data_IF_097148570847
#
_entry.id   IF_097148570847
#
_cell.length_a   1.000
_cell.length_b   1.000
_cell.length_c   1.000
_cell.angle_alpha   90.00
_cell.angle_beta   90.00
_cell.angle_gamma   90.00
#
_symmetry.space_group_name_H-M   'P 1'
#
loop_
_entity.id
_entity.type
_entity.pdbx_description
1 polymer ?
#
# COMPACT_ATOMS: atom_id res chain seq x y z
N UNK A 1 17.37 -7.87 -23.17
CA UNK A 1 16.20 -8.32 -22.98
C UNK A 1 16.23 -8.46 -21.40
N UNK A 2 14.92 -8.59 -20.99
CA UNK A 2 14.69 -8.83 -19.70
C UNK A 2 14.14 -10.01 -19.20
N UNK A 3 14.80 -10.77 -18.33
CA UNK A 3 14.14 -11.55 -17.38
C UNK A 3 13.21 -10.98 -16.43
N UNK A 4 12.28 -11.45 -15.98
CA UNK A 4 11.42 -11.17 -14.39
C UNK A 4 11.07 -12.55 -14.16
N UNK A 5 11.37 -12.78 -12.57
CA UNK A 5 11.69 -14.13 -12.11
C UNK A 5 10.43 -13.67 -10.22
N UNK A 6 10.09 -14.78 -10.19
CA UNK A 6 9.31 -14.50 -8.91
C UNK A 6 8.97 -16.04 -8.32
N UNK A 7 9.55 -16.42 -6.72
CA UNK A 7 9.86 -17.18 -6.26
C UNK A 7 8.66 -17.09 -5.65
N UNK A 8 7.48 -16.59 -5.10
CA UNK A 8 5.76 -16.75 -4.88
C UNK A 8 4.85 -17.06 -5.88
N UNK A 9 3.91 -18.19 -6.13
CA UNK A 9 2.99 -18.24 -6.91
C UNK A 9 1.89 -16.98 -7.52
N UNK A 10 1.38 -16.07 -6.35
CA UNK A 10 1.13 -15.32 -6.37
C UNK A 10 1.50 -13.80 -7.02
N UNK A 11 2.65 -13.74 -6.98
CA UNK A 11 3.21 -12.81 -7.91
C UNK A 11 3.63 -12.96 -9.01
N UNK A 12 3.79 -14.53 -9.68
CA UNK A 12 3.52 -15.12 -10.55
C UNK A 12 2.35 -14.75 -11.38
N UNK A 13 1.49 -15.42 -11.11
CA UNK A 13 -0.05 -15.25 -11.61
C UNK A 13 -0.37 -13.99 -12.13
N UNK A 14 0.18 -12.88 -10.98
CA UNK A 14 -0.73 -11.39 -11.54
C UNK A 14 0.50 -11.17 -12.70
N UNK A 15 1.35 -11.19 -13.13
CA UNK A 15 2.70 -11.31 -13.67
C UNK A 15 3.20 -11.81 -15.16
N UNK A 16 2.94 -13.01 -14.95
CA UNK A 16 3.07 -14.00 -16.31
C UNK A 16 2.70 -13.53 -17.70
N UNK A 17 1.97 -12.56 -17.66
CA UNK A 17 1.42 -11.81 -19.16
C UNK A 17 1.74 -10.37 -19.33
N UNK A 18 3.32 -9.85 -18.41
CA UNK A 18 3.23 -8.47 -18.31
C UNK A 18 4.23 -8.24 -19.66
N UNK A 19 3.61 -6.96 -20.20
CA UNK A 19 4.50 -7.03 -21.37
C UNK A 19 5.91 -6.20 -21.46
N UNK A 20 6.29 -5.93 -19.82
CA UNK A 20 7.61 -5.20 -19.90
C UNK A 20 8.65 -6.15 -19.46
N UNK A 21 8.82 -7.85 -19.84
CA UNK A 21 9.45 -8.44 -20.14
C UNK A 21 9.54 -9.21 -21.26
N UNK A 22 10.83 -9.72 -21.28
CA UNK A 22 11.21 -10.70 -22.51
C UNK A 22 10.40 -12.31 -22.12
N UNK A 23 11.24 -12.38 -21.23
CA UNK A 23 11.07 -13.96 -20.70
C UNK A 23 10.23 -13.79 -18.82
N UNK A 24 9.35 -14.12 -18.58
CA UNK A 24 8.70 -14.38 -16.98
C UNK A 24 8.82 -16.10 -16.30
N UNK A 25 9.30 -16.44 -15.40
CA UNK A 25 9.57 -17.83 -15.10
C UNK A 25 9.30 -17.40 -13.24
N UNK A 26 9.09 -18.75 -12.97
CA UNK A 26 9.74 -18.88 -11.33
C UNK A 26 11.64 -18.84 -11.07
N UNK A 27 12.17 -18.46 -9.86
CA UNK A 27 13.30 -18.07 -10.01
C UNK A 27 13.50 -19.76 -9.45
N UNK A 28 14.10 -20.89 -9.87
CA UNK A 28 14.48 -22.25 -9.01
C UNK A 28 14.95 -21.83 -7.47
N UNK A 29 14.59 -22.59 -7.09
CA UNK A 29 14.71 -23.30 -5.51
C UNK A 29 16.32 -22.74 -5.06
N UNK A 30 16.81 -22.02 -4.22
CA UNK A 30 18.18 -21.68 -4.07
C UNK A 30 19.41 -22.98 -3.45
N UNK A 31 19.73 -23.58 -4.54
CA UNK A 31 20.53 -24.91 -4.22
C UNK A 31 22.06 -24.59 -5.42
N UNK A 32 23.09 -23.99 -4.97
CA UNK A 32 24.34 -24.80 -5.63
C UNK A 32 23.80 -24.82 -6.76
N UNK A 33 22.96 -26.19 -7.29
CA UNK A 33 23.31 -26.87 -8.57
C UNK A 33 22.34 -26.00 -9.14
N UNK A 34 20.98 -25.39 -8.92
CA UNK A 34 19.70 -24.72 -9.65
C UNK A 34 20.30 -23.54 -10.04
N UNK A 35 21.33 -22.57 -9.24
CA UNK A 35 21.85 -21.40 -9.28
C UNK A 35 23.09 -21.33 -10.11
N UNK A 36 23.49 -22.52 -10.67
CA UNK A 36 25.05 -22.48 -11.44
C UNK A 36 23.72 -23.00 -12.70
N UNK A 37 23.21 -23.45 -12.71
CA UNK A 37 22.27 -24.46 -13.73
C UNK A 37 21.63 -23.05 -14.52
N UNK A 38 21.01 -22.11 -14.09
CA UNK A 38 20.42 -21.51 -14.28
C UNK A 38 20.66 -19.62 -14.32
N UNK A 39 21.88 -19.58 -14.01
CA UNK A 39 22.67 -18.73 -14.38
C UNK A 39 23.68 -19.08 -15.43
N UNK A 40 23.90 -20.57 -15.77
CA UNK A 40 24.52 -20.79 -16.89
C UNK A 40 23.70 -20.39 -18.14
N UNK A 41 22.42 -20.56 -17.90
CA UNK A 41 21.38 -20.72 -19.07
C UNK A 41 20.86 -19.18 -19.44
N UNK A 42 20.73 -18.13 -18.57
CA UNK A 42 20.24 -17.34 -18.54
C UNK A 42 21.38 -16.42 -19.10
N UNK A 43 22.63 -16.32 -18.31
CA UNK A 43 23.91 -16.18 -19.12
C UNK A 43 23.86 -14.11 -18.43
N UNK A 44 22.96 -13.50 -17.52
CA UNK A 44 23.06 -12.36 -17.05
C UNK A 44 24.11 -11.25 -17.32
N UNK A 45 23.95 -10.14 -17.67
CA UNK A 45 24.50 -9.23 -17.60
C UNK A 45 24.96 -8.06 -16.33
N UNK A 46 23.75 -8.47 -16.13
CA UNK A 46 23.41 -7.54 -14.23
C UNK A 46 22.07 -8.43 -13.41
N UNK A 47 22.52 -7.92 -12.55
CA UNK A 47 21.33 -8.32 -11.72
C UNK A 47 20.76 -7.43 -10.63
N UNK A 48 19.05 -7.79 -10.80
CA UNK A 48 18.86 -6.71 -9.53
C UNK A 48 17.62 -7.41 -8.74
N UNK A 49 18.05 -7.21 -7.26
CA UNK A 49 16.90 -7.92 -6.58
C UNK A 49 16.37 -6.72 -5.49
N UNK A 50 14.61 -7.16 -5.80
CA UNK A 50 13.94 -5.98 -5.08
C UNK A 50 13.56 -6.58 -3.40
N UNK A 51 13.81 -5.27 -2.65
CA UNK A 51 13.66 -5.50 -1.73
C UNK A 51 14.69 -6.42 -0.59
N UNK A 52 13.99 -7.46 -0.09
CA UNK A 52 14.01 -8.84 0.96
C UNK A 52 15.04 -10.08 0.78
N UNK A 53 14.95 -9.72 -1.08
CA UNK A 53 15.47 -11.06 -2.02
C UNK A 53 17.18 -11.71 -1.67
N UNK A 54 17.76 -12.31 -0.44
CA UNK A 54 19.03 -12.33 -0.23
C UNK A 54 19.39 -13.98 -0.37
N UNK A 55 18.94 -14.03 -1.91
CA UNK A 55 19.34 -15.65 -1.82
C UNK A 55 20.87 -15.98 -2.05
N UNK A 56 21.29 -16.96 -1.35
CA UNK A 56 22.71 -16.90 -1.20
C UNK A 56 23.72 -17.08 -2.22
N UNK A 57 23.21 -18.52 -2.44
CA UNK A 57 24.08 -19.42 -3.50
C UNK A 57 23.77 -18.63 -5.21
N UNK A 58 22.63 -18.02 -5.49
CA UNK A 58 22.66 -17.47 -6.74
C UNK A 58 23.53 -15.32 -6.24
N UNK A 59 23.78 -15.26 -5.19
CA UNK A 59 24.49 -13.68 -4.73
C UNK A 59 26.03 -14.35 -5.01
N UNK A 60 26.28 -15.20 -4.39
CA UNK A 60 27.41 -15.87 -4.64
C UNK A 60 28.64 -15.91 -5.84
N UNK A 61 27.52 -17.04 -6.32
CA UNK A 61 27.64 -17.21 -8.34
C UNK A 61 27.86 -16.17 -8.77
N UNK A 62 26.93 -15.00 -8.66
CA UNK A 62 26.93 -13.57 -9.45
C UNK A 62 28.15 -12.88 -9.43
N UNK A 63 28.31 -12.81 -7.94
CA UNK A 63 29.91 -12.27 -7.66
C UNK A 63 31.20 -13.04 -8.31
N UNK A 64 31.28 -14.33 -7.90
CA UNK A 64 31.72 -15.08 -8.47
C UNK A 64 32.42 -14.75 -9.95
N UNK A 65 31.38 -14.59 -10.79
CA UNK A 65 31.36 -14.43 -12.55
C UNK A 65 31.58 -12.95 -12.31
N UNK A 66 31.72 -12.08 -11.47
CA UNK A 66 31.77 -10.66 -11.76
C UNK A 66 30.48 -10.20 -12.55
N UNK A 67 29.50 -10.58 -12.06
CA UNK A 67 28.10 -9.99 -12.53
C UNK A 67 27.64 -8.76 -11.64
N UNK A 68 27.36 -7.48 -12.51
CA UNK A 68 26.74 -6.10 -11.62
C UNK A 68 25.55 -6.99 -10.95
N UNK A 69 25.96 -6.47 -9.59
CA UNK A 69 24.10 -7.14 -8.42
C UNK A 69 23.64 -6.04 -8.27
N UNK A 70 22.88 -5.60 -7.80
CA UNK A 70 22.14 -4.56 -7.10
C UNK A 70 20.58 -5.06 -6.82
N UNK A 71 20.73 -4.43 -5.17
CA UNK A 71 19.54 -4.12 -4.72
C UNK A 71 18.81 -3.13 -4.13
N UNK A 72 17.78 -2.90 -4.99
CA UNK A 72 16.61 -2.15 -4.96
C UNK A 72 15.36 -2.34 -4.18
N UNK A 73 15.28 -0.61 -3.23
CA UNK A 73 14.54 -1.01 -2.79
C UNK A 73 14.46 -1.78 -1.28
N UNK A 74 15.51 -1.96 -0.90
CA UNK A 74 15.72 -2.04 0.33
C UNK A 74 15.89 -1.60 1.43
N UNK A 75 15.21 -2.19 2.57
CA UNK A 75 15.06 -1.47 3.98
C UNK A 75 15.76 -2.64 5.05
N UNK A 76 16.80 -2.14 6.06
CA UNK A 76 17.00 -3.00 6.90
C UNK A 76 16.85 -2.02 8.52
N UNK A 77 17.04 -3.32 8.99
CA UNK A 77 16.00 -3.31 10.39
C UNK A 77 17.42 -3.74 11.32
N UNK A 78 17.97 -3.03 12.72
CA UNK A 78 18.46 -3.58 13.38
C UNK A 78 18.38 -4.81 14.43
N UNK A 79 17.15 -5.88 14.04
CA UNK A 79 16.86 -6.81 14.75
C UNK A 79 16.78 -7.66 13.74
N UNK A 80 17.36 -7.86 11.91
CA UNK A 80 17.51 -8.80 11.17
C UNK A 80 19.10 -9.29 12.04
N UNK A 81 19.21 -10.84 11.44
CA UNK A 81 20.55 -11.93 11.46
C UNK A 81 21.51 -10.97 11.54
N UNK A 82 21.68 -9.92 10.11
CA UNK A 82 22.83 -9.77 9.37
C UNK A 82 23.57 -8.74 10.57
N UNK A 83 22.87 -7.80 11.29
CA UNK A 83 23.53 -6.93 12.38
C UNK A 83 23.71 -7.50 13.52
N UNK A 84 23.10 -8.80 14.16
CA UNK A 84 23.60 -9.77 15.20
C UNK A 84 24.71 -9.87 15.74
N UNK A 85 24.98 -10.17 16.64
CA UNK A 85 26.90 -10.38 16.86
C UNK A 85 26.81 -12.08 16.21
N UNK A 86 25.84 -12.89 16.57
CA UNK A 86 26.08 -14.68 15.78
C UNK A 86 25.52 -14.09 14.30
N UNK A 87 25.39 -13.73 13.51
CA UNK A 87 25.07 -12.62 12.02
C UNK A 87 26.00 -12.13 11.20
N UNK A 88 27.24 -12.48 11.79
CA UNK A 88 28.53 -12.12 10.69
C UNK A 88 28.09 -13.43 9.97
N UNK A 89 28.40 -14.86 9.47
CA UNK A 89 28.69 -15.12 8.19
C UNK A 89 26.84 -14.87 7.55
N UNK A 90 25.94 -14.76 8.15
CA UNK A 90 24.63 -14.34 6.90
C UNK A 90 25.38 -12.26 6.94
N UNK A 91 25.38 -11.80 7.08
CA UNK A 91 26.09 -10.85 6.61
C UNK A 91 27.25 -10.59 5.44
N UNK A 92 27.77 -11.95 5.23
CA UNK A 92 28.50 -11.86 4.41
C UNK A 92 27.69 -12.08 2.58
N UNK A 93 27.10 -12.41 2.88
CA UNK A 93 25.50 -11.98 1.52
C UNK A 93 25.79 -10.93 1.08
N UNK A 94 25.19 -10.14 2.02
CA UNK A 94 25.40 -8.65 1.38
C UNK A 94 26.67 -7.90 0.76
N UNK A 95 27.87 -8.37 1.05
CA UNK A 95 29.11 -8.53 0.43
C UNK A 95 28.83 -8.48 -1.03
N UNK A 96 28.46 -9.18 -1.12
CA UNK A 96 27.80 -9.74 -2.76
C UNK A 96 27.35 -9.30 -3.78
N UNK A 97 26.74 -7.89 -3.33
CA UNK A 97 25.96 -6.87 -4.14
C UNK A 97 27.29 -5.83 -4.38
N UNK A 98 27.01 -5.32 -5.31
CA UNK A 98 27.51 -4.10 -6.61
C UNK A 98 26.98 -2.76 -5.71
N UNK A 99 26.34 -2.90 -5.13
CA UNK A 99 25.41 -1.42 -4.87
C UNK A 99 24.07 -2.09 -4.48
N UNK A 100 23.85 -0.90 -3.44
CA UNK A 100 22.35 -0.88 -2.34
C UNK A 100 21.82 0.22 -2.60
N UNK A 101 20.63 0.30 -3.07
CA UNK A 101 19.59 1.67 -3.06
C UNK A 101 18.61 1.17 -2.21
N UNK A 102 18.70 2.01 -1.17
CA UNK A 102 17.70 1.40 0.04
C UNK A 102 16.85 3.04 0.37
N UNK A 103 15.88 2.28 1.45
CA UNK A 103 14.78 2.88 1.40
C UNK A 103 15.07 4.11 2.58
N UNK A 104 15.72 3.96 3.28
CA UNK A 104 16.56 5.12 4.48
C UNK A 104 17.70 5.24 4.93
N UNK A 105 17.90 6.35 5.33
CA UNK A 105 19.21 7.09 6.47
C UNK A 105 19.74 5.93 7.24
N UNK A 106 18.65 5.24 7.97
CA UNK A 106 19.33 3.97 9.44
C UNK A 106 19.12 2.67 8.28
N UNK A 107 19.17 2.13 7.02
CA UNK A 107 19.37 0.96 6.52
C UNK A 107 21.11 1.18 5.57
N UNK A 108 21.06 2.31 5.54
CA UNK A 108 22.32 2.96 4.92
C UNK A 108 23.89 2.99 6.10
N UNK A 109 23.12 3.33 7.36
CA UNK A 109 24.02 3.49 8.42
C UNK A 109 24.22 1.96 8.74
N UNK A 110 23.31 1.15 8.84
CA UNK A 110 23.50 -0.23 9.13
C UNK A 110 24.72 -0.98 8.33
N UNK A 111 24.53 -0.82 7.01
CA UNK A 111 24.81 -1.12 6.20
C UNK A 111 26.36 -1.06 5.86
N UNK A 112 26.69 0.36 6.07
CA UNK A 112 28.38 1.09 6.62
C UNK A 112 28.51 0.27 7.70
N UNK A 113 27.84 0.30 9.10
CA UNK A 113 28.09 -0.15 9.98
C UNK A 113 29.06 -1.62 9.93
N UNK A 114 28.49 -2.65 9.03
CA UNK A 114 29.24 -4.04 8.50
C UNK A 114 30.38 -3.49 6.79
N UNK A 115 30.96 -2.34 6.73
CA UNK A 115 31.85 -1.97 5.84
C UNK A 115 31.59 -1.94 4.51
N UNK A 116 30.12 -1.96 4.20
CA UNK A 116 29.23 -1.76 2.70
C UNK A 116 29.11 0.13 2.58
N UNK A 117 29.81 0.56 1.94
CA UNK A 117 30.05 2.05 1.64
C UNK A 117 28.92 1.98 0.33
N UNK A 118 29.05 1.17 -0.78
CA UNK A 118 28.55 1.12 -2.03
C UNK A 118 26.57 1.49 -1.69
N UNK A 119 26.10 2.91 -1.30
CA UNK A 119 24.95 2.62 -0.51
C UNK A 119 24.13 4.04 -0.84
N UNK A 120 23.19 4.26 -1.61
CA UNK A 120 22.54 5.75 -1.55
C UNK A 120 21.00 5.33 -1.05
N UNK A 121 20.73 6.27 -0.35
CA UNK A 121 19.19 6.53 -0.06
C UNK A 121 18.38 6.75 -1.67
N UNK A 122 17.83 6.02 -1.71
CA UNK A 122 16.12 6.23 -2.60
C UNK A 122 14.89 6.23 -2.67
N UNK A 123 14.41 6.07 -1.30
CA UNK A 123 13.22 6.14 -0.92
C UNK A 123 12.32 4.80 -1.38
N UNK A 124 11.30 4.21 -1.04
CA UNK A 124 10.36 3.28 -1.30
C UNK A 124 9.69 3.23 -2.32
N UNK A 125 9.98 2.46 -3.52
CA UNK A 125 9.22 2.67 -5.03
C UNK A 125 7.83 2.66 -5.21
N UNK A 126 7.26 2.56 -3.50
CA UNK A 126 5.84 2.71 -3.43
C UNK A 126 5.09 4.00 -3.66
N UNK A 127 6.37 4.85 -2.81
CA UNK A 127 5.82 6.25 -3.57
C UNK A 127 5.48 6.77 -5.15
N UNK A 128 6.98 6.33 -5.62
CA UNK A 128 6.53 6.35 -7.27
C UNK A 128 5.17 5.80 -7.62
N UNK A 129 4.87 4.38 -7.61
CA UNK A 129 3.94 3.90 -7.85
C UNK A 129 2.40 4.66 -7.75
N UNK A 130 2.70 5.07 -6.30
CA UNK A 130 1.63 6.00 -6.15
C UNK A 130 0.96 7.37 -6.82
N UNK A 131 1.90 8.31 -7.40
CA UNK A 131 1.88 8.92 -8.03
C UNK A 131 1.52 8.48 -9.38
N UNK A 132 2.51 7.34 -10.08
CA UNK A 132 1.95 7.20 -11.55
C UNK A 132 -0.06 6.40 -11.37
N UNK A 133 -0.15 5.99 -10.60
CA UNK A 133 -1.60 5.33 -10.08
C UNK A 133 -2.30 6.77 -9.81
N UNK A 134 -1.93 7.68 -9.44
CA UNK A 134 -3.10 9.39 -9.72
C UNK A 134 -2.84 10.01 -10.49
N UNK A 135 -1.71 9.88 -11.32
CA UNK A 135 -1.47 9.97 -13.11
C UNK A 135 -2.51 9.21 -13.16
N UNK A 136 -2.94 7.60 -13.98
CA UNK A 136 -3.37 7.27 -14.51
C UNK A 136 -4.69 7.16 -13.74
N UNK A 137 -5.12 7.86 -13.01
CA UNK A 137 -6.48 7.25 -12.11
C UNK A 137 -7.79 7.88 -13.45
N UNK A 138 -8.65 6.90 -13.29
CA UNK A 138 -9.98 6.53 -14.04
C UNK A 138 -11.01 7.49 -13.41
N UNK A 139 -11.05 8.54 -14.04
CA UNK A 139 -12.80 9.14 -14.36
C UNK A 139 -14.25 7.91 -14.49
N UNK A 140 -14.95 7.95 -12.76
CA UNK A 140 -15.75 7.52 -12.26
C UNK A 140 -17.21 8.00 -12.74
N UNK A 141 -17.64 7.95 -13.76
CA UNK A 141 -19.16 8.53 -14.10
C UNK A 141 -20.19 8.46 -13.02
N UNK A 142 -20.13 7.43 -12.65
CA UNK A 142 -20.98 6.82 -11.09
C UNK A 142 -20.59 7.62 -10.01
N UNK A 143 -19.64 7.42 -9.86
CA UNK A 143 -18.85 8.00 -8.92
C UNK A 143 -19.34 9.40 -8.73
N UNK A 144 -19.14 10.37 -9.46
CA UNK A 144 -19.15 11.76 -9.64
C UNK A 144 -20.43 12.03 -9.69
N UNK A 145 -21.60 11.36 -10.21
CA UNK A 145 -22.68 11.65 -9.91
C UNK A 145 -23.33 11.51 -8.55
N UNK A 146 -22.67 10.35 -8.25
CA UNK A 146 -23.54 10.19 -6.48
C UNK A 146 -22.74 11.40 -5.80
N UNK A 147 -21.63 11.40 -6.05
CA UNK A 147 -20.51 12.52 -5.08
C UNK A 147 -21.73 14.15 -5.30
N UNK A 148 -21.85 14.58 -6.54
CA UNK A 148 -22.61 15.18 -7.12
C UNK A 148 -21.98 16.60 -6.41
N UNK A 149 -22.83 17.48 -5.65
CA UNK A 149 -21.78 18.60 -5.16
C UNK A 149 -22.13 18.98 -3.81
N UNK A 150 -22.21 17.06 -3.08
CA UNK A 150 -21.61 17.08 -1.59
C UNK A 150 -20.50 17.78 -1.13
N UNK A 151 -20.29 18.28 -0.12
CA UNK A 151 -19.28 19.05 0.94
C UNK A 151 -18.45 18.29 1.37
N UNK A 152 -18.96 16.75 2.05
CA UNK A 152 -18.61 16.10 2.96
C UNK A 152 -18.49 14.59 2.12
N UNK A 153 -17.70 13.76 1.99
CA UNK A 153 -17.87 12.66 1.13
C UNK A 153 -16.45 11.40 2.12
N UNK A 154 -17.08 10.77 2.79
CA UNK A 154 -16.12 9.69 3.70
C UNK A 154 -15.86 8.51 2.29
N UNK A 155 -14.33 8.02 2.27
CA UNK A 155 -14.52 6.81 1.52
C UNK A 155 -13.65 5.90 2.78
N UNK A 156 -14.46 4.68 3.10
CA UNK A 156 -13.51 3.73 3.60
C UNK A 156 -13.42 2.78 2.54
N UNK A 157 -11.96 3.03 2.70
CA UNK A 157 -11.47 1.64 1.61
C UNK A 157 -10.57 0.21 2.25
N UNK A 158 -10.47 -0.91 1.54
CA UNK A 158 -10.26 -1.90 2.30
C UNK A 158 -10.54 -2.22 3.63
N UNK A 159 -11.71 -1.66 4.17
CA UNK A 159 -12.49 -2.19 5.46
C UNK A 159 -13.03 -3.28 5.92
N UNK A 160 -12.80 -3.87 6.90
CA UNK A 160 -12.71 -5.20 7.82
C UNK A 160 -14.32 -5.03 8.63
N UNK A 161 -14.85 -5.92 8.78
CA UNK A 161 -15.81 -5.91 9.78
C UNK A 161 -15.79 -5.76 11.17
N UNK A 162 -14.58 -5.52 11.46
CA UNK A 162 -14.05 -4.65 13.09
C UNK A 162 -14.41 -3.18 12.78
N UNK A 163 -13.97 -2.41 11.40
CA UNK A 163 -13.82 -1.39 11.18
C UNK A 163 -14.76 -0.75 10.92
N UNK A 164 -15.74 -1.44 10.35
CA UNK A 164 -17.25 -1.21 9.57
C UNK A 164 -18.15 -0.85 11.05
N UNK A 165 -17.90 -1.93 12.37
CA UNK A 165 -18.61 -1.66 13.14
C UNK A 165 -18.21 -0.05 13.74
N UNK A 166 -16.87 0.60 13.91
CA UNK A 166 -16.62 1.64 14.26
C UNK A 166 -16.98 2.77 13.61
N UNK A 167 -17.35 3.11 12.41
CA UNK A 167 -17.85 3.72 11.82
C UNK A 167 -19.02 4.07 10.78
N UNK A 168 -19.64 2.94 10.65
CA UNK A 168 -21.15 2.81 10.14
C UNK A 168 -22.48 3.81 10.86
N UNK A 169 -21.77 2.84 12.26
CA UNK A 169 -22.94 3.67 13.07
C UNK A 169 -22.21 5.41 13.44
N UNK A 170 -21.53 5.75 13.07
CA UNK A 170 -21.22 7.47 12.77
C UNK A 170 -22.42 7.29 11.70
N UNK A 171 -22.04 7.18 10.74
CA UNK A 171 -22.74 7.35 9.10
C UNK A 171 -24.27 7.37 9.37
N UNK A 172 -24.73 6.32 9.89
CA UNK A 172 -26.20 5.83 10.00
C UNK A 172 -26.69 7.03 11.10
N UNK A 173 -26.19 7.69 11.89
CA UNK A 173 -26.66 8.63 12.35
C UNK A 173 -26.38 10.21 11.72
N UNK A 174 -25.63 10.48 10.54
CA UNK A 174 -24.59 11.92 9.80
C UNK A 174 -25.47 11.49 8.01
N UNK A 175 -26.62 12.20 7.96
CA UNK A 175 -27.33 11.78 6.76
C UNK A 175 -26.42 12.72 5.76
N UNK A 176 -25.93 13.59 6.39
CA UNK A 176 -25.38 15.23 5.73
C UNK A 176 -24.04 14.54 4.50
N UNK A 177 -23.30 13.31 5.75
CA UNK A 177 -22.26 12.41 4.65
C UNK A 177 -22.61 11.62 3.34
N UNK A 178 -21.95 11.92 2.48
CA UNK A 178 -21.93 10.90 1.58
C UNK A 178 -20.81 9.70 1.63
N UNK A 179 -20.99 8.66 1.92
CA UNK A 179 -20.45 7.52 2.50
C UNK A 179 -20.16 6.50 1.32
N UNK A 180 -18.94 6.38 1.10
CA UNK A 180 -18.29 5.35 0.13
C UNK A 180 -17.36 4.03 0.81
N UNK A 181 -17.88 2.71 0.69
CA UNK A 181 -17.55 1.25 0.99
C UNK A 181 -16.56 0.74 0.46
N UNK A 182 -15.67 0.55 0.17
CA UNK A 182 -14.78 -0.48 -0.52
C UNK A 182 -14.38 -1.20 0.70
N UNK A 183 -14.87 -2.57 1.07
CA UNK A 183 -14.70 -4.06 2.05
C UNK A 183 -13.88 -4.08 1.35
N UNK A 184 -12.48 -5.44 2.05
CA UNK A 184 -11.45 -5.68 1.50
C UNK A 184 -11.84 -7.13 1.18
N UNK A 185 -13.40 -7.85 1.26
CA UNK A 185 -14.09 -8.86 0.92
C UNK A 185 -15.06 -9.06 0.25
N UNK A 186 -15.39 -8.84 -0.80
CA UNK A 186 -16.55 -8.42 -1.19
C UNK A 186 -17.22 -9.90 -1.84
N UNK A 187 -17.68 -10.02 -0.44
CA UNK A 187 -18.49 -11.79 -0.40
C UNK A 187 -20.19 -11.18 -0.30
N UNK A 188 -21.33 -11.64 -0.66
CA UNK A 188 -22.46 -11.58 -0.71
C UNK A 188 -22.77 -11.62 1.18
N UNK A 189 -22.91 -12.51 2.31
CA UNK A 189 -22.97 -11.98 3.40
C UNK A 189 -22.38 -11.19 4.15
N UNK A 190 -20.65 -10.99 3.57
CA UNK A 190 -20.51 -9.30 4.26
C UNK A 190 -21.01 -7.98 3.55
N UNK A 191 -21.00 -7.80 2.27
CA UNK A 191 -21.79 -6.99 1.72
C UNK A 191 -23.48 -6.46 2.29
N UNK A 192 -24.22 -7.92 2.60
CA UNK A 192 -25.74 -7.77 3.23
C UNK A 192 -25.51 -7.29 4.78
N UNK A 193 -24.44 -7.58 5.93
CA UNK A 193 -23.79 -7.42 6.75
C UNK A 193 -23.61 -5.83 7.01
N UNK A 194 -22.91 -5.35 5.96
CA UNK A 194 -22.83 -4.15 6.03
C UNK A 194 -24.02 -2.79 5.49
N UNK A 195 -25.14 -3.51 4.57
CA UNK A 195 -26.27 -2.74 4.56
C UNK A 195 -26.98 -2.81 5.46
N UNK A 196 -27.31 -4.43 6.63
CA UNK A 196 -27.91 -4.22 7.88
C UNK A 196 -27.25 -3.25 8.75
N UNK A 197 -26.23 -2.85 8.41
CA UNK A 197 -25.46 -1.76 10.25
C UNK A 197 -26.34 -0.39 9.18
N UNK A 198 -26.68 0.00 8.05
CA UNK A 198 -27.31 0.99 7.62
C UNK A 198 -28.89 1.09 7.30
N UNK A 199 -29.66 0.85 8.15
CA UNK A 199 -31.17 0.60 7.76
C UNK A 199 -31.88 1.81 7.79
N UNK A 200 -31.46 3.11 8.15
CA UNK A 200 -31.79 4.01 7.83
C UNK A 200 -31.60 4.88 6.39
N UNK A 201 -30.43 4.35 5.82
CA UNK A 201 -30.16 4.87 4.62
C UNK A 201 -30.23 4.50 3.42
N UNK A 202 -29.63 5.27 2.32
CA UNK A 202 -30.14 4.40 0.71
C UNK A 202 -28.90 4.02 0.25
N UNK A 203 -28.58 2.67 0.34
CA UNK A 203 -27.40 1.98 -0.20
C UNK A 203 -27.77 1.62 -1.58
N UNK A 204 -26.85 2.23 -2.10
CA UNK A 204 -26.89 1.47 -3.42
C UNK A 204 -25.61 0.68 -4.03
N UNK A 205 -25.34 -0.52 -4.56
CA UNK A 205 -23.86 -1.20 -4.85
C UNK A 205 -23.94 -0.40 -6.21
N UNK A 206 -22.25 -0.80 -6.28
CA UNK A 206 -21.58 -0.07 -7.64
C UNK A 206 -21.79 -1.00 -8.85
N UNK A 207 -22.76 -1.76 -8.61
CA UNK A 207 -22.44 -2.70 -10.11
C UNK A 207 -23.81 -2.74 -10.46
N UNK A 208 -25.13 -2.47 -9.18
CA UNK A 208 -26.18 -1.88 -9.60
C UNK A 208 -26.50 -0.67 -10.29
N UNK A 209 -25.39 0.29 -9.77
CA UNK A 209 -25.58 1.19 -9.75
C UNK A 209 -26.37 2.26 -11.04
N UNK A 210 -26.96 3.00 -12.13
CA UNK A 210 -26.67 3.91 -13.09
C UNK A 210 -26.94 5.21 -12.16
N UNK A 211 -27.19 6.04 -13.48
CA UNK A 211 -27.53 7.49 -13.10
C UNK A 211 -28.66 8.28 -12.95
N UNK A 212 -29.63 7.50 -12.83
CA UNK A 212 -31.04 7.57 -12.05
C UNK A 212 -30.29 7.65 -10.14
N UNK A 213 -30.73 5.77 -10.05
CA UNK A 213 -30.79 5.68 -8.82
C UNK A 213 -29.91 5.78 -7.62
N UNK A 214 -28.58 6.57 -8.37
CA UNK A 214 -27.20 6.98 -7.81
C UNK A 214 -27.11 8.20 -7.05
N UNK A 215 -28.31 9.03 -7.53
CA UNK A 215 -28.34 10.57 -7.46
C UNK A 215 -29.21 10.30 -5.43
N UNK A 216 -30.35 9.47 -5.75
CA UNK A 216 -30.62 9.81 -4.49
C UNK A 216 -30.10 8.75 -3.03
N UNK A 217 -29.20 8.16 -3.73
CA UNK A 217 -27.97 7.52 -2.64
C UNK A 217 -27.29 8.00 -1.96
N UNK A 218 -27.55 8.12 -0.61
CA UNK A 218 -26.57 8.06 0.25
C UNK A 218 -25.41 8.08 0.54
N UNK A 219 -25.10 6.39 0.35
CA UNK A 219 -24.19 5.31 0.43
C UNK A 219 -23.51 4.32 -0.65
N UNK A 220 -22.73 4.30 -1.28
CA UNK A 220 -21.98 3.46 -2.69
C UNK A 220 -20.96 2.71 -1.73
N UNK A 221 -21.98 1.28 -2.26
CA UNK A 221 -21.14 -0.17 -1.62
C UNK A 221 -20.19 -0.48 -2.87
N UNK A 222 -18.61 -0.71 -2.81
CA UNK A 222 -18.26 -0.89 -3.91
C UNK A 222 -17.98 -2.56 -3.58
N UNK A 223 -18.89 -3.27 -4.92
CA UNK A 223 -18.80 -4.54 -4.88
C UNK A 223 -17.87 -5.14 -6.17
N UNK A 224 -17.05 -4.12 -6.17
CA UNK A 224 -16.25 -4.77 -7.28
C UNK A 224 -14.39 -4.39 -7.23
N UNK A 225 -13.78 -5.24 -7.67
CA UNK A 225 -12.01 -4.60 -7.47
C UNK A 225 -11.57 -3.68 -8.43
N UNK A 226 -10.60 -2.81 -8.17
CA UNK A 226 -9.79 -2.29 -9.13
C UNK A 226 -10.18 -0.76 -9.18
N UNK A 227 -11.10 -0.41 -8.20
CA UNK A 227 -11.60 0.71 -8.27
C UNK A 227 -11.29 1.70 -7.19
N UNK A 228 -10.63 1.83 -6.24
CA UNK A 228 -10.67 2.25 -4.67
C UNK A 228 -9.42 3.41 -4.93
N UNK A 229 -8.44 2.67 -5.78
CA UNK A 229 -7.02 3.76 -5.97
C UNK A 229 -7.81 5.22 -6.89
N UNK A 230 -8.44 5.18 -7.53
CA UNK A 230 -9.22 6.75 -8.31
C UNK A 230 -10.07 6.76 -7.41
N UNK A 231 -11.34 6.13 -6.50
CA UNK A 231 -12.32 6.54 -5.56
C UNK A 231 -11.78 7.51 -4.54
N UNK A 232 -10.57 7.51 -4.34
CA UNK A 232 -10.23 8.26 -3.47
C UNK A 232 -9.92 9.77 -3.60
N UNK A 233 -9.93 9.80 -5.09
CA UNK A 233 -10.09 11.35 -5.71
C UNK A 233 -11.52 11.92 -5.56
N UNK A 234 -12.48 11.27 -4.88
CA UNK A 234 -13.81 11.96 -4.30
C UNK A 234 -13.84 12.11 -3.28
N UNK A 235 -13.02 11.93 -2.12
CA UNK A 235 -12.62 11.91 -0.92
C UNK A 235 -12.71 13.04 -0.23
N UNK A 236 -13.28 14.03 0.95
CA UNK A 236 -12.95 14.70 1.99
C UNK A 236 -12.15 14.12 2.87
N UNK A 237 -12.35 13.15 3.00
CA UNK A 237 -12.18 12.51 4.09
C UNK A 237 -11.40 10.88 3.68
N UNK A 238 -10.44 10.32 3.96
CA UNK A 238 -10.36 8.57 3.84
C UNK A 238 -10.39 7.65 5.30
N UNK A 239 -10.84 6.50 4.76
CA UNK A 239 -10.30 5.82 6.39
C UNK A 239 -10.22 4.25 5.42
N UNK A 240 -8.47 4.06 5.86
CA UNK A 240 -7.93 2.91 5.47
C UNK A 240 -7.87 1.62 6.43
N UNK A 241 -8.60 0.49 6.22
CA UNK A 241 -8.87 -0.81 7.03
C UNK A 241 -7.51 -1.45 7.34
N UNK A 242 -7.26 -1.77 8.34
CA UNK A 242 -6.26 -2.11 9.36
C UNK A 242 -5.83 -3.83 9.18
N UNK A 243 -6.61 -4.89 8.84
CA UNK A 243 -6.73 -6.08 8.57
C UNK A 243 -5.70 -6.77 8.67
N UNK A 244 -4.85 -7.61 8.08
CA UNK A 244 -3.72 -8.07 7.83
C UNK A 244 -2.64 -6.88 7.56
N UNK A 245 -2.85 -5.91 7.26
CA UNK A 245 -1.78 -4.59 7.33
C UNK A 245 -2.41 -3.47 6.58
N UNK A 246 -1.70 -2.38 6.76
CA UNK A 246 -2.06 -1.32 6.31
C UNK A 246 -1.00 -1.16 5.09
N UNK A 247 -1.89 -1.68 3.38
CA UNK A 247 -1.47 -1.84 2.37
C UNK A 247 -1.43 -0.43 1.36
N UNK A 248 -2.35 0.78 2.24
CA UNK A 248 -3.22 1.36 1.08
C UNK A 248 -3.29 3.25 1.64
N UNK A 249 -2.35 3.21 2.43
CA UNK A 249 -1.89 4.76 2.90
C UNK A 249 -2.14 5.60 1.88
N UNK A 250 -0.75 5.19 1.36
CA UNK A 250 -0.36 5.81 0.28
C UNK A 250 -1.24 6.32 -0.88
N UNK A 251 -1.84 5.30 -1.00
CA UNK A 251 -3.24 5.62 -1.92
C UNK A 251 -3.96 6.77 -2.00
N UNK A 252 -4.10 6.84 -0.49
CA UNK A 252 -5.65 7.51 -0.28
C UNK A 252 -4.62 9.13 0.26
N UNK A 253 -3.70 9.26 0.93
CA UNK A 253 -2.43 10.17 1.34
C UNK A 253 -2.35 11.24 -0.19
N UNK A 254 -1.80 10.75 -1.35
CA UNK A 254 -1.33 10.87 -2.38
C UNK A 254 -2.15 12.19 -3.06
N UNK A 255 -3.66 12.08 -2.79
CA UNK A 255 -4.72 13.29 -2.70
C UNK A 255 -5.16 14.04 -2.03
N UNK A 256 -3.81 14.24 -1.12
CA UNK A 256 -3.81 15.62 -0.45
C UNK A 256 -5.16 15.65 0.60
N UNK A 257 -5.86 14.08 1.15
CA UNK A 257 -6.91 13.83 2.40
C UNK A 257 -6.42 13.27 2.86
N UNK A 258 -6.65 13.81 4.48
CA UNK A 258 -6.64 12.86 5.83
C UNK A 258 -7.05 11.62 5.47
N UNK A 259 -5.75 10.82 6.09
CA UNK A 259 -6.49 9.49 6.17
C UNK A 259 -6.14 8.85 7.67
N UNK A 260 -7.16 8.28 8.00
CA UNK A 260 -7.81 7.63 9.22
C UNK A 260 -7.38 6.00 9.17
N UNK A 261 -7.24 5.58 10.50
CA UNK A 261 -6.80 4.12 10.13
C UNK A 261 -7.05 3.74 12.27
N UNK A 262 -7.29 2.49 12.00
CA UNK A 262 -7.08 2.05 13.47
C UNK A 262 -6.12 1.75 14.07
N UNK A 263 -5.88 0.89 14.95
CA UNK A 263 -4.78 0.91 16.38
C UNK A 263 -3.29 -0.15 15.90
N UNK A 264 -3.70 -1.34 14.59
CA UNK A 264 -2.87 -1.62 14.34
C UNK A 264 -1.76 -0.99 13.42
N UNK A 265 -1.46 -0.04 13.69
CA UNK A 265 -0.47 0.63 12.68
C UNK A 265 0.98 0.40 12.84
N UNK A 266 1.54 0.10 14.07
CA UNK A 266 2.39 0.33 14.58
C UNK A 266 4.01 -0.11 14.03
N UNK A 267 3.53 -1.26 12.80
CA UNK A 267 4.61 -1.74 12.27
C UNK A 267 4.55 -1.59 10.75
N UNK A 268 3.48 -0.36 10.85
CA UNK A 268 3.66 0.10 9.53
C UNK A 268 4.29 1.59 9.24
N UNK A 269 5.44 1.72 8.87
CA UNK A 269 6.49 2.72 8.81
C UNK A 269 5.68 4.10 8.27
N UNK A 270 4.97 3.63 6.89
CA UNK A 270 4.34 4.93 6.22
C UNK A 270 3.17 5.02 7.33
N UNK A 271 2.53 4.65 7.88
CA UNK A 271 0.97 4.82 8.95
C UNK A 271 1.65 5.63 9.89
N UNK A 272 3.00 5.23 10.59
CA UNK A 272 3.70 6.31 11.59
C UNK A 272 4.19 7.77 11.51
N UNK A 273 4.53 7.65 9.92
CA UNK A 273 5.20 8.82 9.30
C UNK A 273 4.50 9.74 8.99
N UNK A 274 3.17 9.28 8.65
CA UNK A 274 2.44 9.73 8.47
C UNK A 274 1.02 10.87 9.40
N UNK A 275 1.36 9.72 10.35
CA UNK A 275 0.69 10.56 11.78
C UNK A 275 1.68 11.51 12.51
N UNK A 276 3.20 11.48 11.97
CA UNK A 276 4.19 12.51 12.35
C UNK A 276 4.08 13.65 11.90
N UNK A 277 3.61 13.33 9.97
CA UNK A 277 3.20 14.79 9.63
C UNK A 277 2.51 14.98 9.40
N UNK A 278 1.34 15.16 10.72
CA UNK A 278 0.01 15.12 10.70
C UNK A 278 -1.14 15.19 9.43
N UNK A 279 -0.95 14.20 8.67
CA UNK A 279 -1.42 13.59 7.45
C UNK A 279 -2.44 12.55 7.78
N UNK A 280 -2.06 11.80 8.88
CA UNK A 280 -2.50 10.61 9.34
C UNK A 280 -3.15 10.54 10.70
N UNK A 281 -4.54 9.61 11.03
CA UNK A 281 -5.17 9.78 12.78
C UNK A 281 -5.36 8.27 12.72
N UNK A 282 -5.21 7.66 13.63
CA UNK A 282 -5.81 6.95 14.67
C UNK A 282 -6.45 6.60 15.39
N UNK A 283 -7.56 5.74 15.25
CA UNK A 283 -8.72 5.73 15.79
C UNK A 283 -8.52 4.04 16.95
N UNK A 284 -9.29 4.40 17.87
CA UNK A 284 -9.63 2.98 18.55
C UNK A 284 -10.68 2.83 19.04
N UNK A 285 -11.45 3.42 18.87
CA UNK A 285 -13.19 3.26 18.98
C UNK A 285 -13.82 3.93 18.42
N UNK A 286 -15.14 3.56 18.57
CA UNK A 286 -16.38 4.84 17.87
C UNK A 286 -16.21 6.72 18.67
N UNK A 287 -15.87 6.33 20.01
CA UNK A 287 -15.71 7.92 20.35
C UNK A 287 -14.76 8.76 19.77
N UNK A 288 -13.28 7.96 20.05
CA UNK A 288 -12.14 8.13 18.77
C UNK A 288 -12.30 9.02 17.48
N UNK A 289 -12.99 8.03 16.74
CA UNK A 289 -13.74 8.36 15.31
C UNK A 289 -14.74 9.68 15.47
N UNK A 290 -15.80 10.13 16.11
CA UNK A 290 -16.58 11.01 16.17
C UNK A 290 -16.35 11.80 16.59
N UNK A 291 -14.97 12.19 17.23
CA UNK A 291 -14.40 13.31 18.02
C UNK A 291 -13.44 13.93 16.99
N UNK A 292 -13.02 12.79 16.34
CA UNK A 292 -12.46 13.48 15.00
C UNK A 292 -12.90 13.51 14.27
N UNK A 293 -14.07 13.20 13.53
CA UNK A 293 -14.88 13.67 12.50
C UNK A 293 -15.43 14.97 12.63
N UNK A 294 -16.20 15.26 13.50
CA UNK A 294 -16.63 16.50 14.51
C UNK A 294 -15.95 17.32 14.42
N UNK A 295 -14.35 16.90 14.81
CA UNK A 295 -13.21 18.34 14.50
C UNK A 295 -13.19 18.74 13.46
N UNK A 296 -12.87 17.42 12.15
CA UNK A 296 -13.05 17.87 10.67
C UNK A 296 -14.33 18.66 10.31
N UNK A 297 -15.60 18.86 11.10
CA UNK A 297 -16.34 19.00 10.40
C UNK A 297 -16.68 20.64 10.69
N UNK A 298 -16.26 21.07 11.77
CA UNK A 298 -16.36 22.55 12.44
C UNK A 298 -15.07 23.11 12.17
N UNK A 299 -13.95 22.62 11.96
CA UNK A 299 -12.61 23.36 11.63
C UNK A 299 -12.28 23.09 10.01
N UNK A 300 -12.77 23.88 9.54
CA UNK A 300 -12.37 23.54 8.03
C UNK A 300 -10.61 23.51 7.44
N UNK A 301 -10.24 24.79 8.55
CA UNK A 301 -8.64 25.02 8.17
C UNK A 301 -7.34 23.52 9.16
N UNK A 302 -7.97 23.16 10.10
CA UNK A 302 -7.98 21.85 10.27
C UNK A 302 -8.01 20.34 9.54
N UNK A 303 -9.17 20.76 9.11
CA UNK A 303 -9.31 19.81 7.00
C UNK A 303 -7.90 19.53 6.48
N UNK A 304 -8.20 20.87 6.39
CA UNK A 304 -7.20 21.37 5.11
C UNK A 304 -5.56 21.23 5.36
N UNK A 305 -5.51 21.88 6.09
CA UNK A 305 -3.82 21.37 6.89
C UNK A 305 -3.76 19.71 6.86
N UNK A 306 -4.28 18.88 7.36
CA UNK A 306 -4.29 17.38 7.39
C UNK A 306 -4.19 17.10 6.25
N UNK A 307 -4.88 17.44 5.28
CA UNK A 307 -5.15 16.83 3.90
C UNK A 307 -3.70 17.34 3.17
N UNK A 308 -3.27 18.71 3.06
CA UNK A 308 -2.16 19.04 2.44
C UNK A 308 -1.31 18.56 3.45
N UNK A 309 -0.73 17.67 4.72
CA UNK A 309 -0.11 17.25 5.47
C UNK A 309 -0.22 15.84 4.48
N UNK A 310 -0.76 15.15 4.44
CA UNK A 310 -1.16 13.70 3.65
C UNK A 310 -0.20 13.69 2.24
N UNK A 311 -1.08 15.12 1.67
CA UNK A 311 -0.37 15.25 0.57
C UNK A 311 1.10 15.42 -0.03
N UNK A 312 1.62 16.08 0.84
CA UNK A 312 3.25 16.54 0.85
C UNK A 312 4.19 15.55 1.36
N UNK A 313 3.30 14.91 2.07
CA UNK A 313 4.25 13.44 2.49
C UNK A 313 4.27 12.40 1.63
N UNK A 314 3.41 12.23 0.72
CA UNK A 314 3.84 11.50 -0.42
C UNK A 314 4.56 12.33 -2.31
#
# INVERSE_FOLDING_TARGET
KILLTFFSPSGYEVRKNYAGADIICYLPLDTIRNAQRFLRTVRPVMAFFIKYEFWYNYLHILQHRHIPTYSVSSIFRPDQVFFKWYGAQYAKVLKCFTHFYVQNKESKALLKALGITAVDVVGDTRFDRVLQIKAAAKQLPIVERFVGSAPQVFVAGSSWPPDEAIFLKYFEQHPEWKLIVAPHVIGEDHLAAIEALLPHRKVVRYTQANETNVLDAEVLLIDCFGLLSSIYHYATVSYVGVGVGIHNVLEAAVWGIPVIFGPNNQHFQEAQELKQAKGGFEITDEASFDTLLSQFETDADFLHQAGDAAGRYV
#
